data_IF_799006882515
#
_entry.id   IF_799006882515
#
_cell.length_a   1.000
_cell.length_b   1.000
_cell.length_c   1.000
_cell.angle_alpha   90.00
_cell.angle_beta   90.00
_cell.angle_gamma   90.00
#
_symmetry.space_group_name_H-M   'P 1'
#
loop_
_entity.id
_entity.type
_entity.pdbx_description
1 polymer ?
#
# COMPACT_ATOMS: atom_id res chain seq x y z
N UNK A 1 -22.43 6.39 13.95
CA UNK A 1 -21.33 5.79 14.11
C UNK A 1 -20.51 5.43 12.92
N UNK A 2 -19.59 6.27 12.74
CA UNK A 2 -19.61 5.93 11.21
C UNK A 2 -18.45 5.08 11.63
N UNK A 3 -18.74 4.11 10.45
CA UNK A 3 -17.81 2.86 9.62
C UNK A 3 -16.69 3.01 9.47
N UNK A 4 -15.83 3.33 9.97
CA UNK A 4 -14.58 3.51 9.33
C UNK A 4 -13.92 2.12 8.10
N UNK A 5 -14.48 2.47 7.08
CA UNK A 5 -13.96 1.26 5.72
C UNK A 5 -12.72 1.42 5.69
N UNK A 6 -11.61 0.75 6.11
CA UNK A 6 -10.19 0.59 5.76
C UNK A 6 -10.13 0.02 4.10
N UNK A 7 -9.73 0.76 3.31
CA UNK A 7 -9.59 0.33 1.60
C UNK A 7 -8.08 -0.90 2.41
N UNK A 8 -7.90 -1.91 1.62
CA UNK A 8 -6.80 -2.22 1.75
C UNK A 8 -6.42 -2.70 -0.11
N UNK A 9 -5.78 -2.18 -0.70
CA UNK A 9 -4.83 -2.05 -1.99
C UNK A 9 -4.19 -3.14 -2.31
N UNK A 10 -3.93 -4.63 -2.30
CA UNK A 10 -2.66 -5.65 -2.78
C UNK A 10 -1.67 -4.38 -4.20
N UNK A 11 -0.99 -5.02 -4.22
CA UNK A 11 0.51 -3.93 -5.10
C UNK A 11 1.25 -5.34 -5.42
N UNK A 12 0.83 -5.85 -6.37
CA UNK A 12 2.07 -6.58 -7.20
C UNK A 12 2.62 -6.05 -8.02
N UNK A 13 3.63 -6.71 -8.60
CA UNK A 13 4.94 -6.39 -9.59
C UNK A 13 5.84 -5.43 -8.92
N UNK A 14 5.71 -5.44 -7.79
CA UNK A 14 7.04 -4.26 -7.10
C UNK A 14 8.47 -4.60 -7.37
N UNK A 15 9.41 -3.97 -7.80
CA UNK A 15 10.51 -4.54 -7.96
C UNK A 15 11.19 -4.61 -6.70
N UNK A 16 12.25 -5.46 -6.95
CA UNK A 16 12.74 -5.92 -5.80
C UNK A 16 13.28 -4.96 -4.54
N UNK A 17 14.15 -4.09 -5.33
CA UNK A 17 14.26 -2.82 -4.34
C UNK A 17 12.94 -2.11 -3.90
N UNK A 18 12.27 -2.37 -4.03
CA UNK A 18 11.11 -1.36 -3.52
C UNK A 18 10.79 -1.21 -2.39
N UNK A 19 10.71 -0.38 -1.15
CA UNK A 19 10.13 -0.15 -0.32
C UNK A 19 9.29 0.70 0.29
N UNK A 20 8.75 0.59 1.65
CA UNK A 20 7.45 1.26 1.93
C UNK A 20 7.46 2.44 1.75
N UNK A 21 8.87 3.31 2.32
CA UNK A 21 9.09 4.57 2.22
C UNK A 21 8.64 5.20 0.11
N UNK A 22 8.72 4.21 -0.58
CA UNK A 22 8.73 4.79 -1.91
C UNK A 22 7.27 4.03 -2.04
N UNK A 23 6.48 3.22 -1.86
CA UNK A 23 5.45 2.96 -2.12
C UNK A 23 4.19 4.00 -1.41
N UNK A 24 4.68 4.28 0.11
CA UNK A 24 4.19 5.36 0.77
C UNK A 24 4.04 6.82 -0.32
N UNK A 25 5.23 7.12 -1.12
CA UNK A 25 5.05 8.26 -1.70
C UNK A 25 4.67 8.32 -3.02
N UNK A 26 4.18 6.91 -3.62
CA UNK A 26 3.28 7.15 -4.26
C UNK A 26 1.59 6.80 -4.36
N UNK A 27 1.56 6.39 -3.00
CA UNK A 27 0.07 6.05 -2.69
C UNK A 27 0.05 7.51 -2.19
N UNK A 28 1.04 8.81 -1.39
CA UNK A 28 0.60 9.59 -0.80
C UNK A 28 -0.18 11.15 -1.42
N UNK A 29 0.03 11.09 -3.54
CA UNK A 29 -1.06 11.66 -3.49
C UNK A 29 -2.42 11.21 -3.96
N UNK A 30 -2.56 10.27 -3.06
CA UNK A 30 -4.21 9.84 -3.75
C UNK A 30 -5.05 9.35 -2.63
N UNK A 31 -3.99 9.87 -1.10
CA UNK A 31 -4.86 9.92 0.02
C UNK A 31 -3.53 9.68 1.42
N UNK A 32 -4.19 9.74 2.67
CA UNK A 32 -3.28 9.19 3.56
C UNK A 32 -2.75 7.88 3.59
N UNK A 33 -1.88 7.55 3.81
CA UNK A 33 -1.57 5.99 3.44
C UNK A 33 -1.27 5.71 4.87
N UNK A 34 -2.37 5.11 5.58
CA UNK A 34 -2.55 4.33 7.07
C UNK A 34 -1.72 3.45 7.44
N UNK A 35 -1.12 2.42 6.26
CA UNK A 35 -0.29 1.69 6.97
C UNK A 35 0.36 0.68 5.37
N UNK A 36 2.02 0.34 5.32
CA UNK A 36 1.91 0.00 4.30
C UNK A 36 3.32 -1.97 4.77
N UNK A 37 2.59 -2.87 3.93
CA UNK A 37 3.69 -3.82 4.64
C UNK A 37 3.88 -4.80 2.90
N UNK A 38 5.31 -4.93 2.98
CA UNK A 38 5.73 -5.52 1.85
C UNK A 38 6.63 -6.83 2.00
N UNK A 39 5.83 -7.68 1.73
CA UNK A 39 6.53 -9.01 2.04
C UNK A 39 8.17 -9.57 1.49
N UNK A 40 8.28 -9.45 1.98
CA UNK A 40 10.13 -10.18 1.78
C UNK A 40 10.46 -11.16 2.41
N UNK A 41 11.15 -11.88 1.32
CA UNK A 41 11.82 -13.21 1.62
C UNK A 41 12.67 -13.19 2.92
N UNK A 42 12.87 -13.45 3.53
CA UNK A 42 13.38 -13.83 4.73
C UNK A 42 14.39 -14.46 4.37
N UNK A 43 14.81 -15.23 3.81
CA UNK A 43 16.69 -16.12 2.90
C UNK A 43 17.10 -15.48 2.55
N UNK A 44 15.88 -14.04 1.36
CA UNK A 44 17.56 -13.83 0.44
C UNK A 44 17.50 -12.35 0.72
N UNK A 45 16.73 -11.58 1.75
CA UNK A 45 16.43 -10.36 1.90
C UNK A 45 15.57 -9.35 0.88
N UNK A 46 15.39 -10.35 -0.74
CA UNK A 46 14.59 -9.80 -1.42
C UNK A 46 13.16 -9.78 -1.31
N UNK A 47 12.58 -8.56 -1.68
CA UNK A 47 10.91 -8.45 -1.90
C UNK A 47 10.77 -9.77 -2.35
N UNK A 48 9.57 -10.01 -2.06
CA UNK A 48 8.73 -11.04 -2.98
C UNK A 48 7.79 -10.10 -4.59
N UNK A 49 8.02 -9.04 -4.51
CA UNK A 49 7.77 -8.43 -5.81
C UNK A 49 6.06 -8.00 -5.47
N UNK A 50 5.53 -8.56 -3.89
CA UNK A 50 4.46 -7.67 -3.99
C UNK A 50 3.87 -7.28 -2.16
N UNK A 51 3.40 -6.42 -2.14
CA UNK A 51 3.06 -5.76 -0.85
C UNK A 51 1.58 -5.66 -0.57
N UNK A 52 1.18 -4.85 0.17
CA UNK A 52 0.19 -4.46 1.02
C UNK A 52 0.19 -2.66 1.27
N UNK A 53 -1.07 -2.22 1.06
CA UNK A 53 -0.93 -0.93 1.26
C UNK A 53 -2.61 -0.52 1.81
N UNK A 54 -2.60 0.10 3.12
CA UNK A 54 -3.98 -0.07 3.76
C UNK A 54 -3.99 1.45 4.23
N UNK A 55 -5.15 2.23 3.30
CA UNK A 55 -5.68 3.44 3.45
C UNK A 55 -7.30 3.33 4.37
N UNK A 56 -6.99 4.56 4.88
CA UNK A 56 -7.92 5.16 5.69
C UNK A 56 -9.58 5.47 4.32
N UNK A 57 -10.16 5.00 4.29
CA UNK A 57 -11.36 5.54 3.32
C UNK A 57 -11.47 6.69 3.53
N UNK A 58 -10.87 7.70 2.61
CA UNK A 58 -11.52 9.00 2.41
C UNK A 58 -12.51 8.86 1.26
N UNK A 59 -13.98 9.09 1.32
CA UNK A 59 -14.63 7.98 0.81
C UNK A 59 -14.57 9.37 -0.56
N UNK A 60 -13.84 9.38 -1.57
CA UNK A 60 -14.16 10.14 -2.98
C UNK A 60 -13.21 9.31 -3.93
N UNK A 61 -13.23 8.28 -4.21
CA UNK A 61 -12.83 7.37 -5.29
C UNK A 61 -14.14 7.77 -6.10
N UNK A 62 -14.30 8.96 -6.71
CA UNK A 62 -15.41 9.22 -8.00
C UNK A 62 -14.98 8.73 -8.96
N UNK A 63 -14.82 7.31 -9.48
CA UNK A 63 -14.86 7.36 -10.76
C UNK A 63 -15.89 7.87 -11.82
N UNK A 64 -15.87 8.75 -12.32
CA UNK A 64 -16.86 9.52 -13.57
C UNK A 64 -17.48 8.15 -14.36
#
# INVERSE_FOLDING_TARGET
MQSLTSMRIFVGSLAYTTTDAELRQVFEPYGEVGHVMIFMDQKTGRSRGFGFVEMPDSTEAHVV
#
